data_IF_604051288615
#
_entry.id   IF_604051288615
#
_cell.length_a   1.000
_cell.length_b   1.000
_cell.length_c   1.000
_cell.angle_alpha   90.00
_cell.angle_beta   90.00
_cell.angle_gamma   90.00
#
_symmetry.space_group_name_H-M   'P 1'
#
loop_
_entity.id
_entity.type
_entity.pdbx_description
1 polymer ?
#
# COMPACT_ATOMS: atom_id res chain seq x y z
N UNK A 1 -22.88 -51.42 32.16
CA UNK A 1 -22.73 -52.22 30.22
C UNK A 1 -21.35 -51.64 29.77
N UNK A 2 -20.50 -51.95 29.77
CA UNK A 2 -18.75 -51.08 29.63
C UNK A 2 -18.48 -52.10 28.49
N UNK A 3 -18.24 -51.38 27.23
CA UNK A 3 -17.89 -51.69 26.30
C UNK A 3 -16.10 -50.88 25.68
N UNK A 4 -15.12 -51.56 25.94
CA UNK A 4 -13.87 -51.49 25.73
C UNK A 4 -13.32 -51.73 24.66
N UNK A 5 -13.18 -50.64 23.84
CA UNK A 5 -12.45 -51.07 22.66
C UNK A 5 -11.04 -50.30 22.56
N UNK A 6 -9.67 -51.80 22.81
CA UNK A 6 -8.64 -51.71 22.14
C UNK A 6 -8.55 -51.79 20.63
N UNK A 7 -8.09 -51.12 20.21
CA UNK A 7 -7.02 -50.79 19.04
C UNK A 7 -5.67 -50.43 18.71
N UNK A 8 -4.60 -51.31 18.42
CA UNK A 8 -3.53 -51.42 18.37
C UNK A 8 -3.06 -50.46 17.76
N UNK A 9 -1.84 -49.92 18.13
CA UNK A 9 -0.78 -49.22 17.39
C UNK A 9 0.13 -49.58 16.70
N UNK A 10 0.18 -49.57 15.51
CA UNK A 10 1.26 -50.35 14.36
C UNK A 10 2.39 -48.93 14.03
N UNK A 11 3.39 -49.12 14.17
CA UNK A 11 4.52 -47.88 13.55
C UNK A 11 5.32 -48.74 12.49
N UNK A 12 5.36 -47.69 11.74
CA UNK A 12 6.25 -48.61 10.38
C UNK A 12 7.62 -47.35 10.75
N UNK A 13 8.66 -48.61 10.62
CA UNK A 13 10.14 -47.99 10.61
C UNK A 13 10.96 -47.74 9.24
N UNK A 14 11.57 -46.89 8.48
CA UNK A 14 11.55 -46.33 8.05
C UNK A 14 13.00 -47.24 6.80
N UNK A 15 12.79 -47.19 5.52
CA UNK A 15 13.32 -47.54 4.67
C UNK A 15 15.09 -46.56 4.22
N UNK A 16 15.67 -47.21 4.64
CA UNK A 16 17.61 -47.31 3.99
C UNK A 16 17.53 -46.80 3.03
N UNK A 17 18.26 -45.68 3.04
CA UNK A 17 19.73 -45.11 1.97
C UNK A 17 19.91 -46.13 0.38
N UNK A 18 20.14 -45.51 -0.39
CA UNK A 18 21.37 -45.88 -1.36
C UNK A 18 21.62 -44.42 -2.20
N UNK A 19 22.78 -44.07 -2.19
CA UNK A 19 23.76 -43.56 -2.75
C UNK A 19 24.61 -43.87 -3.84
N UNK A 20 25.21 -43.24 -4.95
CA UNK A 20 26.37 -43.24 -5.64
C UNK A 20 26.69 -42.03 -6.09
N UNK A 21 28.20 -41.89 -5.47
CA UNK A 21 29.25 -41.20 -5.72
C UNK A 21 29.66 -41.17 -7.10
N UNK A 22 30.23 -40.36 -7.49
CA UNK A 22 31.81 -39.96 -8.60
C UNK A 22 30.90 -39.51 -10.04
N UNK A 23 32.10 -38.72 -10.43
CA UNK A 23 33.12 -37.57 -10.59
C UNK A 23 33.52 -37.13 -12.02
N UNK A 24 33.55 -35.99 -12.05
CA UNK A 24 35.06 -35.31 -13.13
C UNK A 24 34.42 -33.70 -13.28
N UNK A 25 34.90 -32.66 -12.73
CA UNK A 25 36.03 -31.70 -13.09
C UNK A 25 36.37 -31.40 -15.12
N UNK A 26 36.80 -30.27 -15.66
CA UNK A 26 36.77 -29.26 -15.04
C UNK A 26 36.81 -27.97 -16.75
N UNK A 27 36.98 -26.87 -16.57
CA UNK A 27 36.98 -25.57 -17.64
C UNK A 27 36.71 -24.41 -17.65
N UNK A 28 37.87 -23.94 -17.38
CA UNK A 28 38.02 -22.53 -18.04
C UNK A 28 37.48 -21.37 -18.24
N UNK A 29 37.52 -20.56 -18.12
CA UNK A 29 38.29 -19.08 -18.11
C UNK A 29 38.36 -18.21 -19.43
N UNK A 30 37.60 -17.16 -18.65
CA UNK A 30 37.69 -15.55 -19.67
C UNK A 30 36.85 -15.13 -20.58
N UNK A 31 36.50 -14.11 -21.05
CA UNK A 31 36.67 -12.92 -20.37
C UNK A 31 35.67 -12.01 -20.70
N UNK A 32 35.92 -10.86 -20.20
CA UNK A 32 34.80 -9.45 -20.75
C UNK A 32 35.35 -9.28 -22.04
N UNK A 33 34.91 -8.64 -23.09
CA UNK A 33 35.09 -6.78 -23.78
C UNK A 33 34.40 -5.94 -23.65
N UNK A 34 34.76 -5.12 -23.20
CA UNK A 34 34.45 -3.24 -23.52
C UNK A 34 34.67 -3.18 -24.75
N UNK A 35 33.23 -2.83 -25.37
CA UNK A 35 33.34 -2.01 -26.76
C UNK A 35 32.38 -0.95 -26.49
N UNK A 36 32.88 0.57 -26.34
CA UNK A 36 32.36 1.59 -26.94
C UNK A 36 32.35 1.80 -28.33
N UNK A 37 31.14 2.48 -28.70
CA UNK A 37 31.55 3.86 -29.67
C UNK A 37 30.21 3.22 -31.17
N UNK A 38 29.22 4.82 -31.08
CA UNK A 38 28.52 5.10 -32.40
C UNK A 38 27.47 6.09 -31.93
N UNK A 39 27.72 7.54 -31.98
CA UNK A 39 28.40 8.22 -33.04
C UNK A 39 27.08 8.37 -34.15
N UNK A 40 26.67 10.02 -34.24
CA UNK A 40 25.89 10.68 -35.20
C UNK A 40 24.07 10.26 -35.25
N UNK A 41 23.44 11.17 -35.42
CA UNK A 41 23.66 12.04 -36.68
C UNK A 41 22.45 13.40 -36.08
N UNK A 42 23.03 14.50 -36.88
CA UNK A 42 22.06 15.69 -37.15
C UNK A 42 21.43 15.60 -38.22
N UNK A 43 19.89 16.52 -37.94
CA UNK A 43 19.25 17.01 -39.22
C UNK A 43 18.48 18.14 -38.74
N UNK A 44 19.03 19.47 -39.66
CA UNK A 44 18.44 20.72 -39.55
C UNK A 44 17.41 20.71 -40.47
N UNK A 45 16.53 22.15 -40.55
CA UNK A 45 15.30 22.76 -41.38
C UNK A 45 13.84 22.49 -40.99
N UNK A 46 13.28 22.83 -41.56
CA UNK A 46 12.71 24.49 -41.50
C UNK A 46 11.74 24.81 -42.20
N UNK A 47 10.64 25.67 -41.66
CA UNK A 47 10.10 26.87 -42.01
C UNK A 47 9.09 27.37 -42.00
N UNK A 48 9.20 28.95 -41.93
CA UNK A 48 8.26 30.09 -41.52
C UNK A 48 7.07 30.16 -42.70
N UNK A 49 6.40 30.45 -42.26
CA UNK A 49 5.22 31.67 -42.71
C UNK A 49 4.12 32.00 -41.84
N UNK A 50 4.11 33.40 -41.50
CA UNK A 50 3.26 34.54 -42.19
C UNK A 50 2.05 35.11 -41.98
N UNK A 51 1.85 36.03 -41.03
CA UNK A 51 0.49 36.64 -41.03
C UNK A 51 0.10 37.98 -42.83
N UNK A 52 -1.00 38.27 -42.65
CA UNK A 52 -1.83 39.07 -42.20
C UNK A 52 -3.12 38.90 -42.10
N UNK A 53 -3.83 39.76 -41.40
CA UNK A 53 -4.65 41.26 -41.31
C UNK A 53 -5.83 41.64 -40.11
N UNK A 54 -5.54 42.58 -39.62
CA UNK A 54 -6.51 43.72 -38.93
C UNK A 54 -7.80 43.59 -39.08
N UNK A 55 -8.88 43.58 -38.22
CA UNK A 55 -9.23 45.16 -37.30
C UNK A 55 -9.55 45.19 -35.90
N UNK A 56 -9.74 46.70 -35.48
CA UNK A 56 -9.30 47.02 -34.07
C UNK A 56 -11.01 46.70 -33.58
N UNK A 57 -10.79 46.80 -32.34
CA UNK A 57 -11.02 48.01 -31.60
C UNK A 57 -10.90 47.34 -29.75
N UNK A 58 -10.67 48.57 -29.28
CA UNK A 58 -10.23 48.78 -27.73
C UNK A 58 -10.73 47.69 -26.71
N UNK A 59 -10.10 48.41 -25.01
CA UNK A 59 -9.16 49.11 -24.63
C UNK A 59 -8.49 48.15 -23.41
N UNK A 60 -7.70 49.10 -23.51
CA UNK A 60 -6.31 48.98 -22.59
C UNK A 60 -7.10 48.37 -20.85
N UNK A 61 -5.82 47.70 -20.25
CA UNK A 61 -5.25 47.61 -18.73
C UNK A 61 -4.20 46.97 -18.69
N UNK A 62 -3.46 47.66 -18.37
CA UNK A 62 -1.50 47.11 -18.16
C UNK A 62 -1.69 46.25 -17.27
N UNK A 63 -1.40 45.54 -16.86
CA UNK A 63 -0.06 44.81 -16.30
C UNK A 63 0.47 43.46 -16.74
N UNK A 64 1.74 44.09 -16.86
CA UNK A 64 2.79 42.81 -17.51
C UNK A 64 3.81 42.65 -16.49
N UNK A 65 3.90 41.54 -15.58
CA UNK A 65 5.26 40.85 -16.30
C UNK A 65 5.74 39.42 -15.77
N UNK A 66 6.25 38.65 -16.73
CA UNK A 66 6.57 37.82 -17.39
C UNK A 66 8.06 37.45 -15.96
N UNK A 67 7.75 36.03 -15.74
CA UNK A 67 8.47 35.46 -15.05
C UNK A 67 10.09 34.55 -15.74
N UNK A 68 11.04 35.30 -15.86
CA UNK A 68 12.71 34.22 -15.80
C UNK A 68 13.42 34.65 -15.67
N UNK A 69 14.27 33.70 -15.15
CA UNK A 69 15.92 33.74 -14.58
C UNK A 69 16.88 34.14 -13.92
N UNK A 70 16.85 33.69 -12.74
CA UNK A 70 18.01 33.41 -12.31
C UNK A 70 19.14 34.97 -12.13
N UNK A 71 19.53 35.26 -10.94
CA UNK A 71 20.82 35.04 -10.22
C UNK A 71 20.96 36.09 -9.16
N UNK A 72 21.26 35.61 -8.16
CA UNK A 72 22.54 36.48 -7.60
C UNK A 72 21.55 37.22 -6.08
N UNK A 73 20.79 37.03 -5.18
CA UNK A 73 20.90 37.43 -3.88
C UNK A 73 21.02 36.81 -2.59
N UNK A 74 22.62 36.94 -2.50
CA UNK A 74 22.76 36.69 -1.06
C UNK A 74 22.56 37.01 0.41
N UNK A 75 21.39 36.81 0.42
CA UNK A 75 20.96 36.97 1.86
C UNK A 75 20.53 36.01 2.91
N UNK A 76 21.49 35.89 3.94
CA UNK A 76 21.57 35.89 5.56
C UNK A 76 20.65 34.42 5.71
N UNK A 77 21.16 33.35 5.32
CA UNK A 77 21.00 32.44 6.59
C UNK A 77 21.11 32.17 8.09
N UNK A 78 19.48 32.82 8.35
CA UNK A 78 19.19 32.82 9.59
C UNK A 78 19.92 32.04 10.84
N UNK A 79 20.65 32.35 11.93
CA UNK A 79 21.15 31.82 12.98
C UNK A 79 20.44 30.66 13.59
N UNK A 80 19.74 29.84 13.24
CA UNK A 80 18.73 29.28 13.98
C UNK A 80 18.94 27.79 13.26
N UNK A 81 19.38 27.26 12.64
CA UNK A 81 19.55 25.66 12.41
C UNK A 81 20.36 24.80 13.26
N UNK A 82 21.00 25.52 14.58
CA UNK A 82 21.71 24.86 15.20
C UNK A 82 20.81 23.66 17.00
N UNK A 83 19.64 24.51 16.48
CA UNK A 83 18.84 23.53 17.62
C UNK A 83 18.37 22.17 16.94
N UNK A 84 17.86 22.16 15.72
CA UNK A 84 17.53 20.94 15.34
C UNK A 84 18.52 19.70 15.11
N UNK A 85 19.70 20.46 14.52
CA UNK A 85 21.09 19.62 14.22
C UNK A 85 21.51 19.16 15.95
N UNK A 86 21.15 20.09 17.22
CA UNK A 86 22.03 19.34 17.95
C UNK A 86 20.95 18.49 19.07
N UNK A 87 19.89 18.45 18.34
CA UNK A 87 18.33 17.57 18.79
C UNK A 87 19.29 16.22 18.28
N UNK A 88 18.93 16.51 16.84
CA UNK A 88 19.24 15.42 16.20
C UNK A 88 20.89 15.00 16.47
N UNK A 89 21.44 15.36 16.42
CA UNK A 89 22.84 14.68 17.51
C UNK A 89 23.01 14.37 19.14
N UNK A 90 22.11 14.52 19.94
CA UNK A 90 21.31 13.99 21.06
C UNK A 90 20.47 13.39 21.04
N UNK A 91 19.36 13.22 19.85
CA UNK A 91 18.40 11.77 20.04
C UNK A 91 19.07 11.18 19.02
N UNK A 92 19.88 11.15 18.50
CA UNK A 92 21.00 10.04 17.14
C UNK A 92 21.56 9.05 19.00
N UNK A 93 21.70 9.33 20.31
CA UNK A 93 22.15 8.59 20.92
C UNK A 93 20.81 7.96 22.19
N UNK A 94 20.09 8.68 22.02
CA UNK A 94 18.92 7.87 22.62
C UNK A 94 17.79 7.13 21.79
N UNK A 95 17.62 5.98 21.67
CA UNK A 95 17.50 4.47 20.77
C UNK A 95 15.71 5.02 19.99
N UNK A 96 15.56 5.96 19.56
CA UNK A 96 14.72 6.51 18.57
C UNK A 96 14.28 6.14 17.67
N UNK A 97 15.53 4.87 17.14
CA UNK A 97 15.50 3.75 15.91
C UNK A 97 14.27 2.83 16.50
N UNK A 98 14.50 2.39 18.04
CA UNK A 98 13.87 1.09 18.28
C UNK A 98 12.30 1.49 18.25
N UNK A 99 11.76 2.77 19.31
CA UNK A 99 10.73 3.08 18.86
C UNK A 99 9.93 3.37 17.14
N UNK A 100 10.51 3.76 16.63
CA UNK A 100 10.50 4.00 14.98
C UNK A 100 9.98 2.78 14.47
N UNK A 101 10.63 1.40 14.90
CA UNK A 101 10.96 0.29 14.31
C UNK A 101 9.52 -0.07 14.95
N UNK A 102 9.74 -0.39 16.12
CA UNK A 102 8.32 -1.12 16.93
C UNK A 102 6.76 -0.44 16.58
N UNK A 103 6.83 1.28 15.94
CA UNK A 103 5.74 1.56 16.05
C UNK A 103 5.69 1.26 14.35
N UNK A 104 6.41 1.39 13.52
CA UNK A 104 6.47 0.76 12.05
C UNK A 104 5.48 -0.55 12.17
N UNK A 105 5.91 -1.54 13.02
CA UNK A 105 5.91 -2.78 13.05
C UNK A 105 4.03 -3.12 13.65
N UNK A 106 3.74 -2.49 14.38
CA UNK A 106 2.49 -2.25 15.19
C UNK A 106 1.24 -1.59 14.46
N UNK A 107 1.63 -0.65 13.84
CA UNK A 107 0.91 -0.21 12.62
C UNK A 107 0.47 -1.37 11.50
N UNK A 108 1.71 -1.74 10.64
CA UNK A 108 1.12 -2.97 10.10
C UNK A 108 0.47 -4.16 10.52
N UNK A 109 0.83 -4.45 11.80
CA UNK A 109 0.47 -5.61 12.31
C UNK A 109 -1.30 -5.58 13.09
N UNK A 110 -1.26 -4.27 13.75
CA UNK A 110 -2.13 -3.98 14.65
C UNK A 110 -3.53 -3.00 13.92
N UNK A 111 -3.03 -1.67 13.67
CA UNK A 111 -4.14 -0.78 13.78
C UNK A 111 -3.13 -0.07 13.14
N UNK A 112 -3.86 0.18 11.35
CA UNK A 112 -3.13 1.10 10.50
C UNK A 112 -3.09 2.77 11.34
N UNK A 113 -4.12 3.20 12.10
CA UNK A 113 -3.82 4.44 12.71
C UNK A 113 -4.03 4.45 14.52
N UNK A 114 -3.12 4.60 14.71
CA UNK A 114 -2.50 4.82 16.30
C UNK A 114 -2.18 5.49 16.57
N UNK A 115 -3.53 6.18 17.39
CA UNK A 115 -3.19 7.77 17.95
C UNK A 115 -2.20 7.64 19.47
N UNK A 116 -1.12 7.44 19.11
CA UNK A 116 0.34 7.15 19.70
C UNK A 116 0.47 8.62 21.06
N UNK A 117 -0.43 10.00 20.58
CA UNK A 117 -0.28 10.71 21.58
C UNK A 117 -0.95 9.95 22.71
N UNK A 118 -2.47 9.85 22.24
CA UNK A 118 -3.24 9.01 23.68
C UNK A 118 -2.92 7.39 24.26
N UNK A 119 -1.93 6.99 23.09
CA UNK A 119 -1.55 5.74 24.31
C UNK A 119 -0.22 6.10 24.89
N UNK A 120 0.77 6.99 24.79
CA UNK A 120 2.09 7.05 25.65
C UNK A 120 0.89 8.10 26.80
N UNK A 121 -0.01 9.06 26.83
CA UNK A 121 -0.35 9.29 28.11
C UNK A 121 -0.85 8.56 29.09
N UNK A 122 -1.99 7.98 28.41
CA UNK A 122 -2.55 6.71 29.12
C UNK A 122 -1.68 5.75 29.88
N UNK A 123 -0.56 5.33 29.30
CA UNK A 123 0.07 4.28 29.47
C UNK A 123 1.71 4.97 30.68
N UNK A 124 2.42 6.20 30.58
CA UNK A 124 3.17 6.37 31.18
C UNK A 124 2.29 7.06 32.56
N UNK A 125 1.15 7.20 32.55
CA UNK A 125 0.33 8.22 33.95
C UNK A 125 -0.01 6.41 34.28
N UNK A 126 0.06 5.36 33.87
CA UNK A 126 -0.25 3.99 34.33
C UNK A 126 1.17 3.54 34.96
N UNK A 127 2.32 3.48 34.36
CA UNK A 127 3.46 3.17 34.81
C UNK A 127 3.79 4.29 36.53
N UNK A 128 3.26 5.35 36.26
CA UNK A 128 3.82 6.31 37.26
C UNK A 128 5.14 7.16 37.06
N UNK A 129 5.09 6.85 35.64
CA UNK A 129 6.16 7.61 35.22
C UNK A 129 6.24 9.60 34.80
N UNK A 130 4.91 9.45 34.69
CA UNK A 130 4.20 10.91 34.87
C UNK A 130 2.98 11.31 36.35
N UNK A 131 3.42 12.45 36.20
CA UNK A 131 1.45 12.63 37.49
C UNK A 131 1.13 12.25 36.65
N UNK A 132 -0.51 11.52 37.05
CA UNK A 132 -1.55 12.13 36.96
C UNK A 132 -2.21 13.86 35.99
N UNK A 133 -2.80 13.38 34.99
CA UNK A 133 -3.06 14.49 34.73
C UNK A 133 -1.99 15.69 33.95
N UNK A 134 -0.93 15.28 34.01
CA UNK A 134 -0.27 15.97 33.64
C UNK A 134 -0.20 16.29 32.38
N UNK A 135 -0.45 15.14 31.44
CA UNK A 135 -0.62 15.92 29.77
C UNK A 135 -2.32 16.21 29.73
N UNK A 136 -3.13 16.57 30.66
CA UNK A 136 -4.48 17.09 30.28
C UNK A 136 -5.41 15.87 30.99
N UNK A 137 -6.47 16.28 30.89
CA UNK A 137 -7.72 14.75 31.42
C UNK A 137 -8.29 14.44 30.19
N UNK A 138 -8.05 13.40 30.00
CA UNK A 138 -8.87 12.51 29.41
C UNK A 138 -9.85 11.88 29.13
N UNK A 139 -11.40 12.80 29.28
CA UNK A 139 -12.45 11.95 29.21
C UNK A 139 -12.26 10.66 27.98
N UNK A 140 -12.01 9.21 28.56
CA UNK A 140 -12.02 8.43 28.18
C UNK A 140 -13.10 7.11 28.22
N UNK A 141 -13.62 6.21 27.47
CA UNK A 141 -14.37 5.32 27.58
C UNK A 141 -13.64 4.10 28.34
N UNK A 142 -13.85 3.91 29.33
CA UNK A 142 -13.24 1.95 30.09
C UNK A 142 -12.39 1.70 28.56
N UNK A 143 -13.22 0.81 27.57
CA UNK A 143 -12.73 0.26 26.36
C UNK A 143 -11.56 1.62 25.65
N UNK A 144 -12.19 2.50 25.41
CA UNK A 144 -11.34 3.45 24.73
C UNK A 144 -9.67 3.34 25.45
N UNK A 145 -9.44 3.23 26.89
CA UNK A 145 -8.33 3.09 28.05
C UNK A 145 -7.87 2.06 27.69
N UNK A 146 -8.49 1.00 27.46
CA UNK A 146 -7.71 -0.44 27.70
C UNK A 146 -7.40 -0.80 26.15
N UNK A 147 -7.62 -0.15 25.15
CA UNK A 147 -7.09 -0.13 23.76
C UNK A 147 -5.74 0.53 23.87
N UNK A 148 -5.91 1.62 24.56
CA UNK A 148 -4.22 2.51 24.18
C UNK A 148 -3.36 2.05 25.14
N UNK A 149 -3.82 0.97 26.55
CA UNK A 149 -2.97 0.87 27.21
C UNK A 149 -2.12 -0.66 26.46
N UNK A 150 -2.93 -1.74 25.95
CA UNK A 150 -2.72 -2.38 25.06
C UNK A 150 -1.58 -2.38 24.17
N UNK A 151 -1.75 -1.47 23.57
CA UNK A 151 -0.72 -0.93 22.45
C UNK A 151 0.18 -0.09 22.62
N UNK A 152 0.21 0.56 24.31
CA UNK A 152 1.04 0.97 25.14
C UNK A 152 2.37 -0.30 25.24
N UNK A 153 1.51 -1.44 26.02
CA UNK A 153 2.31 -2.54 26.08
C UNK A 153 2.92 -3.27 25.60
N UNK A 154 2.39 -3.62 23.86
CA UNK A 154 2.84 -3.83 22.84
C UNK A 154 4.38 -3.04 22.39
N UNK A 155 3.99 -1.93 22.75
CA UNK A 155 5.12 -0.94 22.33
C UNK A 155 6.43 -1.09 23.37
N UNK A 156 6.60 -1.01 24.91
CA UNK A 156 6.91 -0.98 25.70
C UNK A 156 7.69 -2.72 25.59
N UNK A 157 7.18 -3.78 25.16
CA UNK A 157 7.62 -5.12 25.03
C UNK A 157 8.39 -4.99 23.91
N UNK A 158 8.27 -4.05 22.92
CA UNK A 158 8.52 -3.89 21.06
C UNK A 158 10.19 -3.67 21.33
N UNK A 159 10.87 -2.65 22.56
CA UNK A 159 11.98 -1.61 22.92
C UNK A 159 12.33 -2.14 23.85
N UNK A 160 13.53 -2.54 23.25
CA UNK A 160 14.07 -3.19 25.13
C UNK A 160 14.67 -3.05 25.83
N UNK A 161 14.93 -0.93 25.42
CA UNK A 161 15.52 -0.28 26.78
C UNK A 161 14.50 1.03 26.98
N UNK A 162 13.15 0.38 26.49
CA UNK A 162 12.25 1.58 26.77
C UNK A 162 12.33 2.13 28.19
N UNK A 163 11.88 2.09 29.07
CA UNK A 163 12.37 2.96 30.51
C UNK A 163 13.28 4.12 30.20
N UNK A 164 14.41 3.26 30.09
CA UNK A 164 15.75 4.34 30.65
C UNK A 164 15.58 5.37 29.07
N UNK A 165 15.27 5.37 27.86
CA UNK A 165 14.92 5.84 26.25
C UNK A 165 13.85 6.94 26.69
N UNK A 166 12.98 6.27 27.41
CA UNK A 166 11.73 7.58 27.11
C UNK A 166 11.62 8.10 28.60
N UNK A 167 12.30 7.59 29.84
CA UNK A 167 12.86 8.89 30.78
C UNK A 167 13.89 10.08 29.97
N UNK A 168 14.91 9.03 29.16
CA UNK A 168 15.53 10.25 28.57
C UNK A 168 14.80 11.64 27.50
N UNK A 169 13.76 11.01 27.15
CA UNK A 169 12.97 12.00 26.03
C UNK A 169 12.16 12.75 26.95
N UNK A 170 11.59 12.41 28.08
CA UNK A 170 10.93 13.09 29.02
C UNK A 170 11.69 14.14 29.51
N UNK A 171 13.18 13.89 30.21
CA UNK A 171 14.08 14.77 30.75
C UNK A 171 14.91 15.63 29.30
N UNK A 172 14.62 15.14 28.21
CA UNK A 172 15.05 16.46 27.12
C UNK A 172 13.80 17.26 26.59
N UNK A 173 12.32 17.09 27.13
CA UNK A 173 11.10 18.11 26.70
C UNK A 173 10.63 17.30 24.91
N UNK A 174 11.18 16.02 24.52
CA UNK A 174 11.13 15.92 23.53
C UNK A 174 9.96 14.70 23.19
N UNK A 175 9.13 14.63 23.94
CA UNK A 175 8.09 13.41 23.81
C UNK A 175 7.17 13.48 22.83
N UNK A 176 6.84 14.83 22.18
CA UNK A 176 5.85 15.30 21.04
C UNK A 176 6.99 14.72 19.72
N UNK A 177 7.96 15.33 19.60
CA UNK A 177 8.87 14.53 18.74
C UNK A 177 8.93 13.42 18.57
N UNK A 178 9.51 12.07 19.82
CA UNK A 178 9.08 11.20 19.61
C UNK A 178 7.69 10.37 18.60
N UNK A 179 6.95 11.06 19.47
CA UNK A 179 5.49 10.49 18.75
C UNK A 179 5.06 11.01 17.10
N UNK A 180 5.47 12.17 17.01
CA UNK A 180 5.23 12.64 15.67
C UNK A 180 6.56 11.70 14.91
N UNK A 181 7.62 11.27 15.02
CA UNK A 181 8.63 10.63 14.47
C UNK A 181 7.90 8.98 14.53
N UNK A 182 7.90 8.32 14.96
CA UNK A 182 6.40 7.19 15.18
C UNK A 182 5.47 7.32 14.40
N UNK A 183 4.37 8.28 14.76
CA UNK A 183 3.46 8.39 13.61
C UNK A 183 4.15 8.25 12.48
N UNK A 184 4.89 9.52 11.67
CA UNK A 184 5.55 9.43 10.46
C UNK A 184 6.08 7.87 9.74
N UNK A 185 6.84 7.21 10.66
CA UNK A 185 7.09 6.03 10.45
C UNK A 185 6.26 5.07 10.18
N UNK A 186 5.02 4.60 10.89
CA UNK A 186 3.66 3.95 10.76
C UNK A 186 3.64 4.44 9.25
N UNK A 187 2.99 5.92 9.45
CA UNK A 187 2.71 6.34 7.85
C UNK A 187 3.43 6.10 6.69
N UNK A 188 4.40 5.64 6.90
CA UNK A 188 5.63 5.43 5.73
C UNK A 188 5.56 3.88 5.56
N UNK A 189 5.35 3.03 6.41
CA UNK A 189 4.66 1.65 6.36
C UNK A 189 4.55 1.10 5.66
N UNK A 190 2.75 1.78 6.63
CA UNK A 190 1.07 1.39 5.54
C UNK A 190 1.85 2.08 4.01
N UNK A 191 2.31 3.47 3.60
CA UNK A 191 2.77 3.96 2.34
C UNK A 191 3.75 2.66 1.73
N UNK A 192 4.25 2.07 1.93
CA UNK A 192 5.32 1.20 1.48
C UNK A 192 4.36 -0.18 1.62
N UNK A 193 3.93 -0.89 1.90
CA UNK A 193 2.77 -1.77 1.89
C UNK A 193 1.89 -1.31 0.75
N UNK A 194 1.02 -0.55 0.53
CA UNK A 194 0.33 0.20 -0.61
C UNK A 194 0.81 0.23 -1.45
N UNK A 195 2.32 0.26 -1.32
CA UNK A 195 3.01 1.09 -3.16
C UNK A 195 3.62 -0.72 -3.54
N UNK A 196 3.93 -1.34 -2.58
CA UNK A 196 4.16 -2.82 -3.19
C UNK A 196 3.06 -3.77 -3.70
N UNK A 197 1.60 -3.74 -2.59
CA UNK A 197 0.23 -3.89 -3.31
C UNK A 197 -0.10 -3.57 -4.82
N UNK A 198 0.17 -2.03 -4.70
CA UNK A 198 -0.12 -1.68 -6.55
C UNK A 198 0.19 -2.93 -7.65
N UNK A 199 1.67 -2.97 -7.39
CA UNK A 199 2.24 -3.79 -8.61
C UNK A 199 1.80 -5.22 -8.66
N UNK A 200 1.71 -5.47 -7.54
CA UNK A 200 1.59 -6.80 -7.29
C UNK A 200 0.23 -7.20 -7.59
N UNK A 201 -0.98 -6.14 -7.11
CA UNK A 201 -2.40 -6.35 -7.09
C UNK A 201 -2.99 -6.40 -8.71
N UNK A 202 -1.59 -6.04 -9.65
CA UNK A 202 -2.15 -6.08 -10.83
C UNK A 202 -1.87 -7.09 -11.79
N UNK A 203 -0.77 -8.04 -10.65
CA UNK A 203 -0.55 -9.48 -11.06
C UNK A 203 -1.54 -10.41 -10.79
N UNK A 204 -1.84 -10.24 -9.75
CA UNK A 204 -3.69 -10.81 -9.02
C UNK A 204 -4.27 -10.74 -9.93
N UNK A 205 -4.95 -9.53 -10.81
CA UNK A 205 -5.81 -9.50 -11.35
C UNK A 205 -5.46 -10.03 -12.54
N UNK A 206 -4.19 -9.75 -13.60
CA UNK A 206 -4.14 -10.45 -14.77
C UNK A 206 -3.70 -11.89 -14.85
N UNK A 207 -3.61 -12.57 -13.82
CA UNK A 207 -3.53 -13.73 -13.66
C UNK A 207 -5.14 -14.47 -13.66
N UNK A 208 -6.18 -13.66 -13.04
CA UNK A 208 -7.46 -14.32 -13.04
C UNK A 208 -8.49 -13.65 -14.03
N UNK A 209 -8.41 -12.56 -14.20
CA UNK A 209 -9.02 -11.80 -15.58
C UNK A 209 -8.37 -12.27 -16.97
N UNK A 210 -7.26 -12.33 -17.04
CA UNK A 210 -6.65 -12.12 -18.02
C UNK A 210 -5.21 -11.28 -18.10
N UNK A 211 -5.10 -10.95 -19.92
CA UNK A 211 -3.84 -9.98 -20.24
C UNK A 211 -4.73 -8.87 -20.39
N UNK A 212 -3.93 -7.42 -19.52
CA UNK A 212 -4.33 -6.50 -19.79
C UNK A 212 -4.78 -5.83 -21.50
N UNK A 213 -5.88 -5.24 -21.73
CA UNK A 213 -5.72 -4.85 -23.11
C UNK A 213 -6.28 -2.93 -22.94
N UNK A 214 -4.92 -2.14 -22.90
CA UNK A 214 -4.03 -2.23 -23.33
C UNK A 214 -2.92 -2.50 -22.63
N UNK A 215 -1.48 -3.48 -22.33
CA UNK A 215 -0.59 -3.77 -21.60
C UNK A 215 -0.66 -2.76 -20.60
N UNK A 216 -1.05 -2.89 -19.52
CA UNK A 216 -0.09 -2.16 -18.06
C UNK A 216 1.15 -2.27 -18.15
N UNK A 217 2.01 -0.48 -18.54
CA UNK A 217 3.25 -0.71 -18.14
C UNK A 217 3.45 -0.57 -16.92
N UNK A 218 3.87 -0.95 -16.26
CA UNK A 218 3.76 -1.00 -14.49
C UNK A 218 4.96 0.24 -14.20
N UNK A 219 5.85 0.78 -15.11
CA UNK A 219 6.36 1.90 -14.67
C UNK A 219 6.27 3.49 -15.20
N UNK A 220 4.30 3.14 -16.08
CA UNK A 220 3.78 4.28 -16.52
C UNK A 220 3.38 4.97 -15.27
N UNK A 221 3.16 6.49 -15.39
CA UNK A 221 2.39 7.15 -14.50
C UNK A 221 1.11 6.59 -14.22
N UNK A 222 0.60 6.66 -13.31
CA UNK A 222 -0.93 5.72 -13.03
C UNK A 222 -1.99 6.25 -13.25
N UNK A 223 -1.83 7.98 -13.71
CA UNK A 223 -2.92 8.65 -14.17
C UNK A 223 -2.78 8.55 -15.36
N UNK A 224 -2.25 7.61 -16.27
CA UNK A 224 -2.68 7.66 -17.88
C UNK A 224 -2.85 6.30 -18.17
N UNK A 225 -2.56 5.29 -17.31
CA UNK A 225 -2.53 4.05 -17.22
C UNK A 225 -3.50 2.82 -16.26
N UNK A 226 -3.87 3.69 -15.53
CA UNK A 226 -4.98 2.92 -14.34
C UNK A 226 -6.01 3.48 -14.09
N UNK A 227 -6.85 2.72 -13.15
CA UNK A 227 -8.26 3.00 -12.99
C UNK A 227 -9.39 3.29 -13.99
N UNK A 228 -9.67 4.46 -13.94
CA UNK A 228 -11.12 4.93 -15.17
C UNK A 228 -10.18 4.90 -16.50
N UNK A 229 -8.60 5.35 -16.57
CA UNK A 229 -8.01 5.15 -17.64
C UNK A 229 -7.60 3.73 -18.68
N UNK A 230 -8.22 2.62 -18.12
CA UNK A 230 -8.55 1.58 -18.62
C UNK A 230 -9.60 0.56 -18.49
N UNK A 231 -10.12 0.54 -19.31
CA UNK A 231 -11.82 -0.39 -19.68
C UNK A 231 -12.17 -1.31 -18.71
N UNK A 232 -11.09 -2.57 -18.58
CA UNK A 232 -10.85 -3.35 -17.85
C UNK A 232 -11.40 -3.29 -16.64
N UNK A 233 -10.09 -2.45 -15.66
CA UNK A 233 -9.71 -1.76 -14.65
C UNK A 233 -11.43 -0.92 -13.93
N UNK A 234 -11.70 0.04 -15.28
CA UNK A 234 -12.94 0.45 -14.90
C UNK A 234 -13.86 0.33 -14.60
N UNK A 235 -14.24 -1.11 -15.44
CA UNK A 235 -15.48 -2.03 -15.13
C UNK A 235 -15.35 -2.88 -14.17
N UNK A 236 -14.09 -3.29 -13.63
CA UNK A 236 -14.04 -3.33 -11.89
C UNK A 236 -14.32 -2.85 -11.43
N UNK A 237 -14.24 -1.38 -11.11
CA UNK A 237 -14.16 0.05 -10.33
C UNK A 237 -16.05 0.18 -10.67
N UNK A 238 -16.33 -0.33 -11.81
CA UNK A 238 -17.99 0.78 -11.95
C UNK A 238 -18.81 -0.21 -10.63
N UNK A 239 -19.91 0.52 -10.33
CA UNK A 239 -21.02 -0.10 -9.42
C UNK A 239 -21.37 -0.91 -9.98
N UNK A 240 -21.97 -2.38 -9.54
CA UNK A 240 -22.93 -3.21 -10.59
C UNK A 240 -24.36 -2.33 -11.10
N UNK A 241 -25.30 -1.19 -10.16
CA UNK A 241 -25.98 -0.48 -10.55
C UNK A 241 -25.71 -0.15 -12.22
N UNK A 242 -24.41 0.65 -12.49
CA UNK A 242 -23.95 1.39 -13.63
C UNK A 242 -23.57 0.71 -14.74
N UNK A 243 -23.52 -0.87 -14.73
CA UNK A 243 -22.99 -1.65 -15.49
C UNK A 243 -23.13 -1.46 -17.37
N UNK A 244 -25.10 -1.92 -16.96
CA UNK A 244 -25.27 -1.15 -18.45
C UNK A 244 -25.32 0.23 -18.95
N UNK A 245 -25.24 1.27 -18.50
CA UNK A 245 -24.49 2.34 -19.34
C UNK A 245 -22.79 2.33 -19.43
N UNK A 246 -22.27 1.78 -18.43
CA UNK A 246 -20.71 1.25 -18.83
C UNK A 246 -20.78 0.66 -20.02
N UNK A 247 -21.15 -0.71 -20.20
CA UNK A 247 -21.22 -1.26 -21.07
C UNK A 247 -22.05 -0.91 -22.91
N UNK A 248 -22.84 0.15 -22.68
CA UNK A 248 -22.82 0.57 -23.88
C UNK A 248 -22.15 1.78 -24.82
N UNK A 249 -21.39 2.20 -23.54
CA UNK A 249 -20.23 3.31 -24.43
C UNK A 249 -18.98 3.63 -23.11
N UNK A 250 -17.93 2.20 -23.05
CA UNK A 250 -17.50 2.30 -22.14
C UNK A 250 -16.50 3.33 -21.93
N UNK A 251 -15.85 4.01 -23.03
CA UNK A 251 -14.90 4.80 -23.28
C UNK A 251 -15.47 6.73 -22.95
N UNK A 252 -17.40 6.90 -23.20
CA UNK A 252 -17.38 7.92 -22.74
C UNK A 252 -17.94 8.06 -21.54
N UNK A 253 -18.24 6.40 -21.10
CA UNK A 253 -18.45 6.71 -19.52
C UNK A 253 -17.31 6.59 -18.94
N UNK A 254 -16.54 6.49 -18.60
CA UNK A 254 -15.36 6.63 -18.09
C UNK A 254 -14.55 7.63 -18.35
N UNK A 255 -14.78 8.69 -19.61
CA UNK A 255 -14.28 9.84 -19.78
C UNK A 255 -15.28 11.29 -18.88
N UNK A 256 -16.70 10.92 -18.90
CA UNK A 256 -17.68 11.28 -18.15
C UNK A 256 -17.14 11.21 -16.17
N UNK A 257 -16.98 9.85 -15.78
CA UNK A 257 -16.13 10.09 -14.54
C UNK A 257 -15.02 10.55 -14.08
N UNK A 258 -14.28 10.42 -15.05
CA UNK A 258 -13.04 11.11 -14.72
C UNK A 258 -13.25 12.79 -14.57
N UNK A 259 -13.98 13.68 -16.21
CA UNK A 259 -14.39 14.87 -15.76
C UNK A 259 -15.82 15.09 -14.73
N UNK A 260 -15.97 14.32 -13.78
CA UNK A 260 -16.93 14.27 -12.95
C UNK A 260 -18.46 14.58 -13.43
N UNK A 261 -18.71 14.47 -14.53
CA UNK A 261 -19.84 14.76 -15.66
C UNK A 261 -21.48 13.74 -15.58
N UNK A 262 -20.75 12.64 -14.78
CA UNK A 262 -22.26 11.76 -14.65
C UNK A 262 -23.42 12.23 -13.52
N UNK A 263 -24.47 12.26 -14.40
CA UNK A 263 -26.10 12.46 -14.11
C UNK A 263 -26.36 11.64 -12.39
N UNK A 264 -25.94 10.74 -12.67
CA UNK A 264 -25.56 10.18 -10.93
C UNK A 264 -24.08 9.21 -10.51
N UNK A 265 -23.81 10.31 -9.83
CA UNK A 265 -22.09 10.11 -9.66
C UNK A 265 -22.07 8.78 -8.56
N UNK A 266 -20.50 8.13 -9.13
CA UNK A 266 -20.50 6.70 -8.37
C UNK A 266 -19.90 7.81 -6.67
N UNK A 267 -20.56 7.41 -5.73
CA UNK A 267 -20.14 7.49 -4.28
C UNK A 267 -19.43 6.68 -3.50
N UNK A 268 -18.74 6.65 -2.20
CA UNK A 268 -18.37 6.00 -1.43
C UNK A 268 -19.47 5.09 -1.18
N UNK A 269 -20.53 5.71 -0.91
CA UNK A 269 -21.74 4.46 -0.72
C UNK A 269 -22.34 3.26 -1.58
N UNK A 270 -21.59 3.46 -2.78
CA UNK A 270 -21.91 2.40 -3.70
C UNK A 270 -20.55 0.84 -3.66
N UNK A 271 -20.36 -0.18 -3.61
CA UNK A 271 -19.72 -1.17 -4.06
C UNK A 271 -19.29 -1.49 -4.96
N UNK A 272 -18.34 -1.41 -5.77
CA UNK A 272 -17.41 -1.49 -6.78
C UNK A 272 -17.31 -3.19 -7.33
N UNK A 273 -18.01 -3.38 -8.30
CA UNK A 273 -17.66 -4.58 -8.88
C UNK A 273 -16.53 -5.11 -8.66
N UNK A 274 -15.53 -5.14 -8.43
CA UNK A 274 -14.34 -6.13 -7.61
C UNK A 274 -14.91 -6.83 -6.23
N UNK A 275 -15.62 -5.99 -5.58
CA UNK A 275 -16.16 -6.40 -4.27
C UNK A 275 -17.14 -8.04 -4.53
N UNK A 276 -17.42 -8.36 -5.71
CA UNK A 276 -17.91 -9.49 -5.73
C UNK A 276 -17.62 -10.09 -6.22
N UNK A 277 -17.61 -11.57 -5.81
CA UNK A 277 -17.29 -13.13 -6.43
C UNK A 277 -17.52 -13.08 -7.40
N UNK A 278 -18.65 -12.85 -8.52
CA UNK A 278 -18.63 -12.64 -9.92
C UNK A 278 -18.54 -11.23 -10.67
N UNK A 279 -17.59 -10.84 -9.42
CA UNK A 279 -17.29 -9.03 -10.80
C UNK A 279 -18.61 -8.08 -10.45
N UNK A 280 -20.13 -8.67 -9.75
CA UNK A 280 -20.61 -7.72 -9.50
C UNK A 280 -22.10 -7.79 -10.59
N UNK A 281 -21.95 -8.92 -11.42
CA UNK A 281 -22.78 -9.67 -12.44
C UNK A 281 -24.31 -9.54 -12.02
N UNK A 282 -24.27 -10.55 -10.89
CA UNK A 282 -25.67 -10.69 -9.99
C UNK A 282 -26.24 -9.32 -9.26
N UNK A 283 -25.46 -8.62 -8.60
CA UNK A 283 -25.89 -7.40 -8.01
C UNK A 283 -26.24 -6.07 -8.95
N UNK A 284 -26.23 -6.20 -10.25
CA UNK A 284 -26.67 -5.62 -11.48
C UNK A 284 -28.20 -6.18 -11.71
N UNK A 285 -28.23 -6.91 -11.70
CA UNK A 285 -29.97 -7.52 -11.80
C UNK A 285 -31.18 -6.48 -11.00
N UNK A 286 -30.71 -6.24 -10.07
CA UNK A 286 -31.18 -5.50 -9.11
C UNK A 286 -31.27 -5.69 -7.83
N UNK A 287 -32.36 -4.73 -6.78
CA UNK A 287 -31.77 -4.74 -5.55
C UNK A 287 -31.88 -5.79 -4.59
N UNK A 288 -32.84 -6.86 -5.12
CA UNK A 288 -32.45 -8.13 -4.05
C UNK A 288 -31.23 -9.02 -4.20
N UNK A 289 -30.39 -8.36 -4.89
CA UNK A 289 -29.26 -9.52 -5.33
C UNK A 289 -27.79 -8.47 -5.13
N UNK A 290 -28.35 -7.07 -4.05
CA UNK A 290 -26.99 -6.55 -4.53
C UNK A 290 -26.14 -6.85 -3.07
N UNK A 291 -26.40 -8.31 -2.45
CA UNK A 291 -25.60 -8.54 -1.06
C UNK A 291 -24.96 -10.01 -1.63
N UNK A 292 -25.28 -9.89 -2.92
CA UNK A 292 -25.06 -11.60 -3.07
C UNK A 292 -23.51 -11.79 -3.74
N UNK A 293 -22.92 -12.40 -2.82
CA UNK A 293 -21.24 -12.53 -2.95
C UNK A 293 -20.24 -11.53 -2.51
N UNK A 294 -20.73 -10.26 -2.20
CA UNK A 294 -20.35 -8.95 -1.77
C UNK A 294 -19.48 -9.36 -0.76
N UNK A 295 -18.13 -8.76 -0.34
CA UNK A 295 -17.04 -8.84 -0.22
C UNK A 295 -16.39 -10.60 -0.21
N UNK A 296 -16.83 -11.13 -0.89
CA UNK A 296 -16.48 -12.43 -1.05
C UNK A 296 -15.49 -12.60 -2.31
N UNK A 297 -14.94 -12.05 -3.28
CA UNK A 297 -13.36 -11.82 -4.45
C UNK A 297 -12.82 -12.39 -3.65
N UNK A 298 -12.05 -13.25 -4.74
CA UNK A 298 -11.30 -14.16 -4.21
C UNK A 298 -9.77 -13.29 -4.18
N UNK A 299 -9.39 -12.00 -5.42
CA UNK A 299 -8.68 -11.26 -5.85
C UNK A 299 -8.43 -10.42 -4.29
N UNK A 300 -9.66 -10.26 -3.95
CA UNK A 300 -9.70 -8.85 -2.12
C UNK A 300 -8.83 -10.43 -0.77
N UNK A 301 -9.13 -11.46 -1.40
CA UNK A 301 -8.80 -11.79 -0.10
C UNK A 301 -6.89 -12.08 -0.76
N UNK A 302 -6.47 -12.49 -1.60
CA UNK A 302 -5.26 -12.94 -1.91
C UNK A 302 -4.25 -11.43 -1.63
N UNK A 303 -5.05 -10.24 -1.74
CA UNK A 303 -4.24 -8.56 -1.48
C UNK A 303 -4.45 -8.96 -0.14
N UNK A 304 -5.62 -9.44 0.83
CA UNK A 304 -5.43 -9.12 2.32
C UNK A 304 -4.25 -10.54 2.91
N UNK A 305 -4.43 -11.22 2.16
CA UNK A 305 -3.10 -11.97 2.82
C UNK A 305 -1.89 -11.97 2.16
N UNK A 306 -1.91 -11.13 0.83
CA UNK A 306 -0.45 -10.27 0.59
C UNK A 306 0.19 -9.13 1.97
N UNK A 307 -0.95 -8.28 2.55
CA UNK A 307 -0.21 -7.38 3.04
C UNK A 307 0.04 -8.00 4.33
N UNK A 308 -0.84 -8.72 5.03
CA UNK A 308 -0.69 -9.22 6.54
C UNK A 308 0.25 -10.48 6.03
N UNK A 309 0.09 -11.02 5.78
CA UNK A 309 0.97 -12.77 5.43
C UNK A 309 1.77 -12.69 5.33
N UNK A 310 2.53 -12.19 4.19
CA UNK A 310 3.17 -12.21 3.20
C UNK A 310 3.35 -12.60 1.91
N UNK A 311 4.46 -12.05 0.73
CA UNK A 311 4.09 -12.63 -0.70
C UNK A 311 4.16 -13.85 -0.46
N UNK A 312 4.59 -14.63 -0.19
CA UNK A 312 5.22 -16.18 -0.11
C UNK A 312 3.61 -17.20 0.31
N UNK A 313 3.01 -16.33 1.78
CA UNK A 313 1.65 -17.27 1.56
C UNK A 313 0.70 -16.22 0.54
N UNK A 314 0.60 -15.20 -0.13
CA UNK A 314 -0.47 -14.78 -0.90
C UNK A 314 -0.06 -16.07 -2.11
N UNK A 315 0.97 -16.38 -2.37
CA UNK A 315 1.17 -17.09 -3.53
C UNK A 315 0.55 -18.65 -3.50
N UNK A 316 0.93 -19.13 -1.88
CA UNK A 316 0.77 -20.00 -1.90
C UNK A 316 -0.93 -20.56 -1.97
N UNK A 317 -1.89 -19.54 -1.37
CA UNK A 317 -3.06 -18.98 -1.46
C UNK A 317 -3.83 -19.20 -2.85
N UNK A 318 -3.56 -18.53 -4.09
CA UNK A 318 -3.79 -18.71 -5.07
C UNK A 318 -3.54 -20.07 -5.94
N UNK A 319 -2.37 -20.84 -5.14
CA UNK A 319 -1.97 -22.10 -5.81
C UNK A 319 -3.10 -22.92 -5.31
N UNK A 320 -3.52 -22.93 -3.85
CA UNK A 320 -4.49 -23.61 -3.39
C UNK A 320 -5.46 -23.59 -3.94
N UNK A 321 -6.38 -22.41 -4.30
CA UNK A 321 -7.39 -21.67 -5.01
C UNK A 321 -7.57 -22.40 -5.94
N UNK A 322 -6.44 -21.79 -7.25
CA UNK A 322 -6.63 -22.80 -8.16
C UNK A 322 -6.58 -24.31 -8.45
N UNK A 323 -6.07 -25.26 -7.05
CA UNK A 323 -6.42 -26.57 -7.21
C UNK A 323 -7.40 -26.98 -7.07
N UNK A 324 -8.24 -25.96 -6.55
CA UNK A 324 -9.92 -26.46 -5.42
C UNK A 324 -10.85 -25.92 -6.96
N UNK A 325 -10.47 -24.99 -7.46
CA UNK A 325 -11.43 -24.49 -8.64
C UNK A 325 -11.27 -25.74 -9.69
N UNK A 326 -10.00 -26.02 -10.25
CA UNK A 326 -10.01 -27.19 -11.11
C UNK A 326 -10.19 -28.81 -10.30
N UNK A 327 -10.11 -28.83 -9.17
CA UNK A 327 -11.07 -29.98 -8.68
C UNK A 327 -12.63 -29.83 -8.75
N UNK A 328 -13.30 -28.79 -8.14
CA UNK A 328 -14.17 -28.74 -8.34
C UNK A 328 -15.17 -28.66 -10.21
N UNK A 329 -14.20 -28.35 -11.14
CA UNK A 329 -14.41 -28.42 -12.78
C UNK A 329 -14.49 -29.55 -12.63
N UNK A 330 -13.50 -30.38 -12.35
CA UNK A 330 -13.68 -32.13 -12.55
C UNK A 330 -14.93 -32.99 -11.67
N UNK A 331 -14.95 -32.69 -10.48
CA UNK A 331 -16.16 -32.85 -9.77
C UNK A 331 -17.26 -33.03 -10.12
N UNK A 332 -17.65 -32.73 -11.78
CA UNK A 332 -18.57 -32.75 -12.84
C UNK A 332 -19.17 -33.53 -14.00
N UNK A 333 -17.24 -34.60 -13.58
CA UNK A 333 -17.18 -35.96 -14.43
C UNK A 333 -17.05 -36.88 -13.73
N UNK A 334 -18.09 -37.13 -12.65
CA UNK A 334 -18.86 -38.51 -12.10
C UNK A 334 -20.09 -38.61 -12.12
N UNK A 335 -20.80 -38.88 -13.07
CA UNK A 335 -21.46 -40.43 -13.37
C UNK A 335 -22.27 -39.86 -14.85
#
# INVERSE_FOLDING_TARGET
>A
MTRKIVLANAKPSPPTSNKPTSANKPGSSASKPSSKSKKRKDCVESNDKDEPSLEENGTEVDEDLDSNSSQRAKRRKGRNGNILGQLEKKAAKVGLEAFKNSARWITTSWSPSIPWHRAFQVGLESDSIIVEGCMGDLELKEQEQTELLEVYEILKYGVPSFETEISSVLEADALDELISKMSTSGSDAVSQDISKLKNTFLDIIEAHCGVFKPPINRNEKKSKSHGWNHLQIARMLCTPSKFVEFDDNPEEFCQCVIDNKLENPITASHFPGIFYVDLGEAASKGPESVFEGLLNNFELYQAWVLIYLTPENASRFATHHAKVAEHKAEGYRFK
#
